data_IF_804961207419
#
_entry.id   IF_804961207419
#
_cell.length_a   1.000
_cell.length_b   1.000
_cell.length_c   1.000
_cell.angle_alpha   90.00
_cell.angle_beta   90.00
_cell.angle_gamma   90.00
#
_symmetry.space_group_name_H-M   'P 1'
#
loop_
_entity.id
_entity.type
_entity.pdbx_description
1 polymer ?
#
# COMPACT_ATOMS: atom_id res chain seq x y z
N UNK A 1 -37.99 -0.93 12.67
CA UNK A 1 -37.77 0.30 11.71
C UNK A 1 -36.87 1.46 11.94
N UNK A 2 -37.14 2.08 13.31
CA UNK A 2 -35.98 3.44 13.44
C UNK A 2 -34.58 2.81 13.65
N UNK A 3 -34.72 1.82 14.58
CA UNK A 3 -33.37 1.47 15.04
C UNK A 3 -32.14 0.67 13.49
N UNK A 4 -33.10 0.14 12.60
CA UNK A 4 -32.69 -0.22 11.10
C UNK A 4 -32.09 1.28 10.61
N UNK A 5 -33.09 2.24 10.36
CA UNK A 5 -32.68 3.39 9.82
C UNK A 5 -31.25 4.09 10.51
N UNK A 6 -31.21 4.07 11.80
CA UNK A 6 -30.08 4.84 12.35
C UNK A 6 -28.82 4.16 12.48
N UNK A 7 -29.07 2.53 12.22
CA UNK A 7 -27.40 1.75 11.64
C UNK A 7 -26.88 2.55 10.71
N UNK A 8 -28.56 2.58 9.42
CA UNK A 8 -27.54 2.84 8.28
C UNK A 8 -27.31 4.55 7.73
N UNK A 9 -27.93 5.40 8.37
CA UNK A 9 -27.92 6.64 8.82
C UNK A 9 -26.04 6.50 9.46
N UNK A 10 -25.70 5.90 10.26
CA UNK A 10 -24.37 5.99 10.61
C UNK A 10 -23.59 5.62 9.64
N UNK A 11 -23.82 4.52 9.28
CA UNK A 11 -22.89 3.91 8.30
C UNK A 11 -22.34 5.00 7.15
N UNK A 12 -23.80 5.39 6.10
CA UNK A 12 -23.74 6.34 5.37
C UNK A 12 -22.65 7.75 5.79
N UNK A 13 -22.70 8.43 7.79
CA UNK A 13 -22.14 9.58 7.49
C UNK A 13 -20.36 8.54 7.69
N UNK A 14 -20.24 7.48 8.27
CA UNK A 14 -18.77 6.87 8.15
C UNK A 14 -18.14 6.90 6.88
N UNK A 15 -19.41 6.25 6.02
CA UNK A 15 -19.03 6.43 4.71
C UNK A 15 -18.47 7.65 3.80
N UNK A 16 -19.38 8.91 4.03
CA UNK A 16 -19.07 10.13 3.61
C UNK A 16 -17.81 10.65 4.43
N UNK A 17 -17.04 10.35 5.75
CA UNK A 17 -16.26 11.49 6.31
C UNK A 17 -14.75 10.61 5.87
N UNK A 18 -14.99 9.40 5.48
CA UNK A 18 -14.27 8.33 4.92
C UNK A 18 -13.49 8.47 3.54
N UNK A 19 -14.83 9.03 2.63
CA UNK A 19 -14.89 9.32 1.56
C UNK A 19 -14.08 11.27 1.39
N UNK A 20 -14.64 12.12 2.19
CA UNK A 20 -13.95 13.06 1.86
C UNK A 20 -12.34 13.22 2.62
N UNK A 21 -12.26 12.58 3.60
CA UNK A 21 -11.31 12.18 4.38
C UNK A 21 -9.79 11.95 3.14
N UNK A 22 -10.29 10.55 2.37
CA UNK A 22 -9.46 10.80 0.97
C UNK A 22 -9.32 11.54 -0.13
N UNK A 23 -10.58 12.29 -0.72
CA UNK A 23 -10.08 13.05 -1.31
C UNK A 23 -9.45 14.03 -0.80
N UNK A 24 -9.69 15.03 0.18
CA UNK A 24 -8.68 15.78 0.88
C UNK A 24 -7.22 15.54 0.86
N UNK A 25 -6.94 14.22 1.00
CA UNK A 25 -5.78 13.82 1.43
C UNK A 25 -4.87 13.85 0.14
N UNK A 26 -3.45 14.00 0.74
CA UNK A 26 -1.90 14.10 -0.19
C UNK A 26 -1.84 12.91 -1.26
N UNK A 27 -2.47 11.66 -0.74
CA UNK A 27 -2.13 10.60 -1.85
C UNK A 27 -3.11 11.07 -2.62
N UNK A 28 -4.87 10.80 -2.46
CA UNK A 28 -5.93 11.51 -3.99
C UNK A 28 -4.90 12.67 -4.62
N UNK A 29 -4.54 13.67 -3.95
CA UNK A 29 -3.84 14.69 -4.91
C UNK A 29 -3.17 14.90 -5.68
N UNK A 30 -2.18 13.61 -5.20
CA UNK A 30 -0.69 13.52 -6.11
C UNK A 30 -1.43 12.18 -6.98
N UNK A 31 -1.81 11.28 -6.76
CA UNK A 31 -2.27 9.95 -7.67
C UNK A 31 -3.40 10.01 -8.21
N UNK A 32 -3.91 10.95 -7.89
CA UNK A 32 -5.93 11.51 -8.11
C UNK A 32 -6.85 9.90 -8.81
N UNK A 33 -6.05 8.81 -8.31
CA UNK A 33 -7.07 7.27 -8.31
C UNK A 33 -7.86 8.02 -7.43
N UNK A 34 -9.26 7.48 -7.82
CA UNK A 34 -10.58 7.44 -7.47
C UNK A 34 -10.69 6.49 -6.28
N UNK A 35 -11.57 7.10 -5.19
CA UNK A 35 -11.88 6.62 -4.29
C UNK A 35 -11.97 4.74 -4.31
N UNK A 36 -13.43 4.85 -5.07
CA UNK A 36 -13.33 3.16 -4.95
C UNK A 36 -12.01 2.29 -5.42
N UNK A 37 -11.29 2.49 -7.15
CA UNK A 37 -10.23 1.87 -7.40
C UNK A 37 -9.07 2.01 -6.22
N UNK A 38 -8.73 2.98 -5.37
CA UNK A 38 -8.04 2.88 -4.33
C UNK A 38 -8.72 1.14 -3.29
N UNK A 39 -9.75 1.57 -2.87
CA UNK A 39 -10.24 0.59 -2.23
C UNK A 39 -10.63 -0.98 -2.74
N UNK A 40 -10.21 -0.98 -4.24
CA UNK A 40 -11.07 -2.50 -4.48
C UNK A 40 -8.95 -2.88 -5.33
N UNK A 41 -8.24 -2.27 -5.51
CA UNK A 41 -7.24 -2.25 -5.96
C UNK A 41 -6.19 -3.06 -4.81
N UNK A 42 -5.72 -3.98 -4.43
CA UNK A 42 -4.45 -4.66 -3.49
C UNK A 42 -3.62 -3.83 -3.44
N UNK A 43 -2.84 -3.94 -4.76
CA UNK A 43 -1.45 -2.92 -4.35
C UNK A 43 -2.21 -1.23 -3.79
N UNK A 44 -2.88 -0.32 -4.87
CA UNK A 44 -3.52 0.78 -4.04
C UNK A 44 -3.41 0.69 -2.96
N UNK A 45 -4.16 0.16 -3.13
CA UNK A 45 -4.33 -0.12 -1.13
C UNK A 45 -3.53 -0.18 -0.12
N UNK A 46 -2.67 -0.95 -0.25
CA UNK A 46 -1.19 -1.04 0.37
C UNK A 46 -0.49 0.33 -0.13
N UNK A 47 -0.15 1.12 -0.64
CA UNK A 47 0.23 2.08 -0.74
C UNK A 47 -0.55 3.26 0.10
N UNK A 48 -1.79 3.17 -0.19
CA UNK A 48 -2.47 4.61 0.40
C UNK A 48 -2.67 4.08 2.24
N UNK A 49 -2.60 2.46 2.41
CA UNK A 49 -2.26 2.47 3.94
C UNK A 49 -0.69 2.89 4.34
N UNK A 50 -0.20 2.42 3.76
CA UNK A 50 1.75 3.20 4.06
C UNK A 50 1.73 4.78 4.75
N UNK A 51 0.62 5.62 3.35
CA UNK A 51 0.57 6.75 3.42
C UNK A 51 -0.15 7.55 4.61
N UNK A 52 -0.92 6.57 4.68
CA UNK A 52 -2.20 6.92 6.04
C UNK A 52 -1.36 6.55 7.49
N UNK A 53 -0.14 5.45 7.45
CA UNK A 53 0.29 5.96 8.84
C UNK A 53 1.56 6.74 9.08
N UNK A 54 2.00 7.15 8.22
CA UNK A 54 2.90 7.87 8.19
C UNK A 54 2.35 9.52 7.43
N UNK A 55 1.16 9.50 7.42
CA UNK A 55 0.37 11.39 6.90
C UNK A 55 0.66 12.29 7.94
N UNK A 56 0.87 11.89 9.38
CA UNK A 56 1.27 12.56 10.77
C UNK A 56 2.79 13.48 10.49
N UNK A 57 3.54 12.76 9.69
CA UNK A 57 5.07 13.67 9.39
C UNK A 57 4.74 14.89 7.87
N UNK A 58 3.85 15.12 7.51
CA UNK A 58 3.34 16.06 6.80
C UNK A 58 3.35 17.33 7.45
N UNK A 59 2.77 17.22 8.91
CA UNK A 59 2.57 18.38 10.13
C UNK A 59 4.03 18.87 10.52
N UNK A 60 5.12 17.68 10.50
CA UNK A 60 6.87 18.41 10.08
C UNK A 60 7.49 18.63 8.92
N UNK A 61 6.72 18.91 7.92
CA UNK A 61 7.38 19.55 6.53
C UNK A 61 7.85 18.27 5.66
N UNK A 62 7.70 17.11 6.21
CA UNK A 62 7.64 15.82 5.23
C UNK A 62 6.14 15.52 3.79
N UNK A 63 7.55 15.54 3.01
CA UNK A 63 6.61 15.20 1.25
C UNK A 63 6.34 14.02 0.78
N UNK A 64 5.37 13.47 0.23
CA UNK A 64 5.12 12.47 -0.17
C UNK A 64 5.04 12.55 -1.60
N UNK A 65 5.76 11.65 -2.50
CA UNK A 65 5.38 11.04 -3.76
C UNK A 65 5.53 9.32 -3.86
N UNK A 66 4.64 8.95 -4.57
CA UNK A 66 3.53 7.69 -5.15
C UNK A 66 3.76 7.52 -6.57
N UNK A 67 4.69 5.80 -6.55
CA UNK A 67 4.46 5.80 -7.91
C UNK A 67 5.59 5.95 -9.07
N UNK A 68 7.08 6.18 -8.23
CA UNK A 68 7.72 6.92 -8.69
C UNK A 68 9.06 6.14 -9.68
N UNK A 69 8.47 6.47 -10.94
CA UNK A 69 9.86 5.86 -11.62
C UNK A 69 11.12 6.50 -12.35
N UNK A 70 12.20 5.49 -11.34
CA UNK A 70 13.94 5.95 -11.36
C UNK A 70 14.06 4.66 -12.81
N UNK A 71 14.71 5.69 -13.78
CA UNK A 71 15.89 4.95 -14.99
C UNK A 71 16.74 3.84 -14.29
N UNK A 72 16.74 2.56 -15.06
CA UNK A 72 17.52 1.54 -14.07
C UNK A 72 18.70 1.19 -15.37
N UNK A 73 18.78 1.87 -16.68
CA UNK A 73 19.80 2.09 -17.53
C UNK A 73 18.92 0.86 -18.34
N UNK A 74 19.48 1.05 -19.46
CA UNK A 74 19.64 0.34 -20.68
C UNK A 74 17.77 0.42 -21.12
N UNK A 75 17.01 1.37 -20.85
CA UNK A 75 15.53 1.81 -20.94
C UNK A 75 14.83 1.31 -20.10
N UNK A 76 15.02 0.58 -19.41
CA UNK A 76 14.00 -0.16 -17.96
C UNK A 76 14.49 0.94 -16.95
N UNK A 77 12.95 0.49 -16.17
CA UNK A 77 12.73 1.65 -15.15
C UNK A 77 12.64 0.73 -13.51
N UNK A 78 12.24 1.12 -12.65
CA UNK A 78 11.86 0.54 -11.59
C UNK A 78 11.49 1.56 -11.18
N UNK A 79 10.14 0.95 -10.91
CA UNK A 79 9.00 1.93 -9.54
C UNK A 79 9.06 1.72 -8.25
N UNK A 80 9.15 2.96 -7.58
CA UNK A 80 8.96 2.74 -5.77
C UNK A 80 7.32 3.29 -5.57
N UNK A 81 6.87 2.47 -4.80
CA UNK A 81 5.74 2.66 -4.80
C UNK A 81 5.18 3.80 -3.55
N UNK A 82 6.14 4.14 -2.70
CA UNK A 82 5.97 5.44 -2.04
C UNK A 82 7.36 6.24 -1.02
N UNK A 83 7.48 7.19 -1.56
CA UNK A 83 8.55 7.65 -1.24
C UNK A 83 7.96 8.83 -0.58
N UNK A 84 8.99 8.98 0.90
CA UNK A 84 8.51 10.18 2.08
C UNK A 84 10.14 10.40 1.84
N UNK A 85 10.26 11.50 1.78
CA UNK A 85 11.11 13.41 2.25
C UNK A 85 11.27 13.89 3.15
N UNK A 86 11.98 13.68 4.17
CA UNK A 86 11.97 14.85 5.24
C UNK A 86 13.40 15.38 5.86
N UNK A 87 12.90 16.54 7.04
CA UNK A 87 14.55 16.44 7.70
C UNK A 87 15.45 15.71 7.50
N UNK A 88 15.29 14.28 8.42
CA UNK A 88 16.28 13.43 8.15
C UNK A 88 16.46 12.37 7.70
N UNK A 89 16.07 12.34 6.11
CA UNK A 89 16.17 11.78 5.05
C UNK A 89 15.16 11.42 3.96
N UNK A 90 15.60 10.64 3.19
CA UNK A 90 14.53 10.46 1.95
C UNK A 90 14.29 8.85 2.61
N UNK A 91 13.38 8.03 2.63
CA UNK A 91 12.55 6.97 3.29
C UNK A 91 12.22 6.17 1.87
N UNK A 92 12.42 4.91 1.37
CA UNK A 92 11.64 4.39 0.24
C UNK A 92 10.99 3.20 0.70
N UNK A 93 9.62 3.23 0.43
CA UNK A 93 9.20 1.82 0.84
C UNK A 93 8.07 1.39 -0.03
N UNK A 94 8.46 -0.50 -0.13
CA UNK A 94 7.56 -0.86 -1.41
C UNK A 94 6.55 -1.95 -0.25
N UNK A 95 5.47 -1.46 -1.04
CA UNK A 95 4.10 -2.26 -0.50
C UNK A 95 4.07 -3.63 -0.82
N UNK A 96 4.42 -4.41 0.15
CA UNK A 96 3.99 -5.97 -0.12
C UNK A 96 2.15 -6.10 0.42
N UNK A 97 1.33 -6.12 -0.28
CA UNK A 97 -0.23 -6.72 0.55
C UNK A 97 -0.58 -7.88 0.22
N UNK A 98 0.70 -9.02 0.68
CA UNK A 98 -0.01 -10.32 0.77
C UNK A 98 -0.52 -10.96 1.60
N UNK A 99 -1.47 -11.83 1.35
CA UNK A 99 -1.96 -13.10 2.47
C UNK A 99 -1.37 -13.92 2.26
N UNK A 100 -1.77 -14.97 3.74
CA UNK A 100 -1.55 -16.06 4.18
C UNK A 100 -0.10 -16.39 4.67
N UNK A 101 0.70 -17.10 4.61
CA UNK A 101 2.23 -17.28 5.62
C UNK A 101 2.88 -16.99 4.10
N UNK A 102 4.20 -15.69 5.18
CA UNK A 102 5.26 -15.16 4.14
C UNK A 102 6.49 -16.11 4.91
N UNK A 103 7.32 -16.82 3.96
CA UNK A 103 8.58 -17.72 4.41
C UNK A 103 10.08 -16.92 3.22
N UNK A 104 10.78 -16.76 4.28
CA UNK A 104 12.04 -16.37 3.82
C UNK A 104 12.68 -15.69 3.98
N UNK A 105 14.14 -15.57 3.81
CA UNK A 105 15.65 -15.28 4.85
C UNK A 105 15.84 -14.06 3.96
N UNK A 106 16.70 -12.90 4.74
CA UNK A 106 17.31 -11.92 4.07
C UNK A 106 18.22 -12.07 2.84
N UNK A 107 18.76 -13.33 2.76
CA UNK A 107 19.93 -13.88 1.85
C UNK A 107 19.41 -14.52 0.63
N UNK A 108 18.03 -14.87 0.52
CA UNK A 108 17.14 -15.50 -0.76
C UNK A 108 16.61 -14.44 -1.18
N UNK A 109 17.17 -14.78 -2.63
CA UNK A 109 16.59 -14.05 -3.47
C UNK A 109 15.31 -13.88 -3.86
N UNK A 110 14.72 -15.02 -3.79
CA UNK A 110 13.20 -15.33 -3.72
C UNK A 110 12.15 -15.68 -2.32
N UNK A 111 11.07 -15.00 -1.99
CA UNK A 111 10.38 -15.45 -0.57
C UNK A 111 9.69 -16.25 -1.59
N UNK A 112 8.69 -17.21 -0.28
CA UNK A 112 7.30 -17.78 -0.50
C UNK A 112 6.33 -17.35 -0.21
N UNK A 113 5.18 -17.70 -0.60
CA UNK A 113 3.90 -16.88 0.06
C UNK A 113 2.99 -18.27 -0.19
N UNK A 114 2.71 -18.60 0.97
CA UNK A 114 1.90 -19.97 1.41
C UNK A 114 0.07 -19.46 1.73
N UNK A 115 -0.85 -19.98 0.80
CA UNK A 115 -1.95 -19.51 0.78
C UNK A 115 -2.89 -21.11 1.53
N UNK A 116 -3.62 -20.75 1.95
CA UNK A 116 -4.59 -21.63 2.36
C UNK A 116 -5.83 -22.40 1.61
N UNK A 117 -5.79 -23.48 0.96
CA UNK A 117 -6.91 -23.87 -0.06
C UNK A 117 -8.07 -24.34 0.53
N UNK A 118 -7.93 -24.35 1.84
CA UNK A 118 -9.05 -24.84 2.60
C UNK A 118 -8.96 -26.26 3.64
N UNK A 119 -10.04 -26.91 4.06
CA UNK A 119 -9.54 -27.79 4.46
C UNK A 119 -9.39 -29.07 3.86
N UNK A 120 -8.63 -30.08 3.75
CA UNK A 120 -7.86 -31.14 3.68
C UNK A 120 -6.81 -30.65 2.17
N UNK A 121 -6.97 -29.61 1.83
CA UNK A 121 -6.13 -29.55 0.29
C UNK A 121 -4.81 -28.46 1.05
N UNK A 122 -3.80 -28.86 -0.12
CA UNK A 122 -2.04 -28.62 -0.09
C UNK A 122 -2.32 -27.13 0.20
N UNK A 123 -1.36 -26.05 0.73
CA UNK A 123 -1.33 -24.85 0.09
C UNK A 123 -0.75 -24.57 -0.64
N UNK A 124 -1.25 -23.65 -1.56
CA UNK A 124 -0.77 -22.93 -2.77
C UNK A 124 0.03 -21.98 -2.38
N UNK A 125 1.16 -22.65 -3.01
CA UNK A 125 2.78 -21.64 -3.16
C UNK A 125 3.01 -21.00 -4.15
N UNK A 126 3.33 -19.66 -3.52
CA UNK A 126 3.98 -18.87 -4.96
C UNK A 126 5.20 -17.71 -4.42
N UNK A 127 5.82 -18.05 -5.81
CA UNK A 127 7.44 -17.59 -5.29
C UNK A 127 7.36 -15.64 -5.35
N UNK A 128 8.05 -14.75 -4.70
CA UNK A 128 8.02 -13.60 -5.60
C UNK A 128 9.19 -12.96 -4.37
N UNK A 129 9.85 -11.83 -5.42
CA UNK A 129 11.09 -11.18 -4.94
C UNK A 129 11.01 -10.56 -3.49
N UNK A 130 12.48 -11.13 -3.10
CA UNK A 130 12.88 -10.17 -1.84
C UNK A 130 12.62 -8.90 -1.47
N UNK A 131 11.56 -8.56 -0.68
CA UNK A 131 11.74 -7.10 -0.77
C UNK A 131 12.87 -6.50 -0.24
N UNK A 132 13.70 -7.17 0.46
CA UNK A 132 14.84 -6.08 0.77
C UNK A 132 16.18 -6.22 0.32
N UNK A 133 15.76 -6.95 -0.62
CA UNK A 133 16.55 -6.58 -1.92
C UNK A 133 16.13 -6.20 -3.30
N UNK A 134 14.88 -6.15 -3.24
CA UNK A 134 14.23 -5.26 -4.19
C UNK A 134 14.41 -3.64 -3.92
N UNK A 135 14.64 -3.30 -2.27
CA UNK A 135 14.43 -1.80 -1.88
C UNK A 135 15.86 -1.59 -2.24
N UNK A 136 16.75 -2.52 -2.57
CA UNK A 136 18.30 -1.82 -2.61
C UNK A 136 18.87 -1.93 -3.90
N UNK A 137 17.89 -1.85 -4.49
CA UNK A 137 17.97 -1.71 -6.19
C UNK A 137 17.29 -0.50 -6.37
N UNK A 138 16.35 0.35 -5.40
CA UNK A 138 15.94 1.91 -5.56
C UNK A 138 17.07 2.71 -5.19
#
# INVERSE_FOLDING_TARGET
MILLFLVLLVIAVVCVIKYVGYMNSTYYKVTKKPFLAMRTDVGTYGEYCIFKLLKSYENNGAKFLFNVYLPKGEGETTEIDVLMICSQGIYVFESKNYSGWIFGNEKYKMWTQSLPQGKGRPAKKEKFLNPIMQNKLH
#
